data_IF_030611102564
#
_entry.id   IF_030611102564
#
_cell.length_a   1.000
_cell.length_b   1.000
_cell.length_c   1.000
_cell.angle_alpha   90.00
_cell.angle_beta   90.00
_cell.angle_gamma   90.00
#
_symmetry.space_group_name_H-M   'P 1'
#
loop_
_entity.id
_entity.type
_entity.pdbx_description
1 polymer ?
#
# COMPACT_ATOMS: atom_id res chain seq x y z
N UNK A 1 21.46 9.50 -11.36
CA UNK A 1 20.92 8.12 -11.18
C UNK A 1 20.05 7.70 -10.59
N UNK A 2 18.82 6.98 -11.80
CA UNK A 2 17.73 6.04 -10.78
C UNK A 2 17.95 4.80 -10.39
N UNK A 3 18.37 4.62 -9.53
CA UNK A 3 17.83 3.03 -9.01
C UNK A 3 16.26 2.40 -9.50
N UNK A 4 16.20 1.69 -9.87
CA UNK A 4 14.94 0.96 -10.83
C UNK A 4 14.67 -0.43 -9.70
N UNK A 5 13.69 -0.52 -9.05
CA UNK A 5 13.67 -1.68 -8.36
C UNK A 5 12.54 -2.43 -9.20
N UNK A 6 12.41 -3.67 -9.49
CA UNK A 6 11.93 -4.46 -9.92
C UNK A 6 11.24 -5.65 -8.87
N UNK A 7 9.42 -5.99 -8.98
CA UNK A 7 8.83 -6.59 -7.86
C UNK A 7 8.49 -7.86 -8.62
N UNK A 8 8.64 -8.99 -8.21
CA UNK A 8 8.54 -10.35 -9.27
C UNK A 8 7.61 -11.20 -7.87
N UNK A 9 6.06 -11.46 -8.22
CA UNK A 9 5.57 -12.38 -7.92
C UNK A 9 4.69 -13.75 -8.93
N UNK A 10 4.41 -14.91 -7.77
CA UNK A 10 3.35 -15.28 -8.61
C UNK A 10 2.38 -14.92 -8.57
N UNK A 11 1.22 -15.27 -10.17
CA UNK A 11 0.12 -14.78 -10.27
C UNK A 11 -0.99 -15.43 -8.29
N UNK A 12 -0.72 -16.70 -8.40
CA UNK A 12 -1.37 -17.48 -7.22
C UNK A 12 -1.29 -16.36 -5.92
N UNK A 13 0.45 -15.92 -5.47
CA UNK A 13 0.41 -14.78 -4.41
C UNK A 13 -0.10 -13.62 -4.65
N UNK A 14 -0.08 -13.15 -5.82
CA UNK A 14 -0.68 -11.86 -6.15
C UNK A 14 -2.32 -12.02 -5.69
N UNK A 15 -3.04 -12.84 -5.97
CA UNK A 15 -4.33 -13.23 -6.01
C UNK A 15 -4.30 -13.29 -4.68
N UNK A 16 -3.60 -14.20 -3.41
CA UNK A 16 -3.82 -14.09 -2.18
C UNK A 16 -3.70 -12.95 -1.53
N UNK A 17 -2.86 -11.69 -2.20
CA UNK A 17 -2.74 -10.28 -1.75
C UNK A 17 -3.75 -9.30 -1.42
N UNK A 18 -4.45 -9.78 -2.81
CA UNK A 18 -5.82 -9.06 -3.63
C UNK A 18 -7.06 -9.61 -2.45
N UNK A 19 -6.83 -10.32 -2.21
CA UNK A 19 -8.28 -11.62 -1.73
C UNK A 19 -8.31 -10.73 -0.35
N UNK A 20 -7.30 -10.75 0.50
CA UNK A 20 -6.93 -10.77 2.19
C UNK A 20 -7.11 -8.77 2.34
N UNK A 21 -7.49 -7.96 1.24
CA UNK A 21 -7.70 -6.64 1.45
C UNK A 21 -8.78 -6.71 2.55
N UNK A 22 -8.55 -5.99 3.85
CA UNK A 22 -9.26 -6.31 4.62
C UNK A 22 -10.70 -5.19 4.89
N UNK A 23 -10.18 -4.09 3.75
CA UNK A 23 -11.72 -2.94 4.06
C UNK A 23 -12.80 -2.85 3.47
N UNK A 24 -13.68 -2.19 3.58
CA UNK A 24 -14.96 -2.56 2.14
C UNK A 24 -14.31 -1.53 1.54
N UNK A 25 -14.33 -2.07 0.16
CA UNK A 25 -14.46 -1.11 -1.18
C UNK A 25 -15.98 -0.22 -0.99
N UNK A 26 -15.73 1.31 -1.46
CA UNK A 26 -16.82 1.88 -2.09
C UNK A 26 -16.31 2.59 -3.14
N UNK A 27 -17.20 3.11 -3.52
CA UNK A 27 -17.09 4.35 -4.57
C UNK A 27 -16.39 5.20 -4.55
N UNK A 28 -16.28 5.86 -3.76
CA UNK A 28 -15.73 7.09 -2.52
C UNK A 28 -14.33 7.09 -2.07
N UNK A 29 -13.80 5.99 -2.11
CA UNK A 29 -12.60 5.37 -1.57
C UNK A 29 -11.81 4.89 -2.29
N UNK A 30 -10.28 5.22 -2.55
CA UNK A 30 -9.03 4.53 -3.23
C UNK A 30 -8.54 3.31 -2.55
N UNK A 31 -8.65 2.15 -2.88
CA UNK A 31 -7.75 1.08 -2.44
C UNK A 31 -6.94 1.10 -2.68
N UNK A 32 -5.81 1.04 -2.17
CA UNK A 32 -4.18 0.61 -2.33
C UNK A 32 -3.21 -0.83 -1.69
N UNK A 33 -2.47 -1.22 -2.24
CA UNK A 33 -1.76 -2.34 -2.06
C UNK A 33 -0.22 -1.60 -1.99
N UNK A 34 0.46 -1.65 -0.38
CA UNK A 34 1.63 -0.67 -0.80
C UNK A 34 2.81 -2.65 -0.80
N UNK A 35 3.43 -2.38 -0.92
CA UNK A 35 4.76 -3.57 -1.60
C UNK A 35 5.56 -2.55 -0.75
N UNK A 36 6.63 -3.19 0.22
CA UNK A 36 7.88 -3.00 0.53
C UNK A 36 9.09 -3.63 0.46
N UNK A 37 10.19 -3.28 0.27
CA UNK A 37 11.71 -4.11 -0.03
C UNK A 37 11.67 -5.05 1.47
N UNK A 38 11.73 -4.40 2.30
CA UNK A 38 11.32 -4.83 3.85
C UNK A 38 10.54 -4.93 4.85
N UNK A 39 10.76 -6.12 5.77
CA UNK A 39 10.05 -6.43 6.60
C UNK A 39 10.01 -5.41 7.56
N UNK A 40 11.49 -4.68 7.62
CA UNK A 40 11.56 -3.39 8.74
C UNK A 40 10.88 -2.17 8.32
N UNK A 41 10.34 -1.82 7.33
CA UNK A 41 9.89 -0.99 6.68
C UNK A 41 8.23 -0.86 6.85
N UNK A 42 7.45 -2.16 6.89
CA UNK A 42 6.23 -1.13 7.61
C UNK A 42 6.24 -1.08 8.71
N UNK A 43 7.16 -1.77 9.93
CA UNK A 43 7.11 -0.75 11.28
C UNK A 43 6.96 0.28 11.21
N UNK A 44 7.79 1.13 10.77
CA UNK A 44 8.17 2.48 10.52
C UNK A 44 7.54 3.60 9.75
N UNK A 45 6.88 2.47 9.02
CA UNK A 45 5.70 3.24 8.10
C UNK A 45 4.60 3.33 9.00
N UNK A 46 3.80 2.16 9.16
CA UNK A 46 2.42 1.92 10.83
C UNK A 46 2.61 3.27 11.67
N UNK A 47 4.07 3.36 12.50
CA UNK A 47 4.74 4.11 13.49
C UNK A 47 4.58 5.52 12.94
N UNK A 48 5.21 5.79 11.68
CA UNK A 48 4.39 7.28 11.28
C UNK A 48 3.50 7.67 10.50
N UNK A 49 2.97 6.70 10.86
CA UNK A 49 1.08 6.91 10.52
C UNK A 49 0.34 7.19 11.93
N UNK A 50 0.88 6.52 12.60
CA UNK A 50 0.17 6.41 14.31
C UNK A 50 0.40 8.19 14.78
N UNK A 51 1.32 8.44 14.46
CA UNK A 51 1.82 9.65 14.89
C UNK A 51 1.09 10.59 14.31
N UNK A 52 0.22 10.73 12.86
CA UNK A 52 -0.98 11.62 12.28
C UNK A 52 -1.81 11.15 12.93
N UNK A 53 -3.00 12.57 13.08
CA UNK A 53 -4.18 12.84 12.93
C UNK A 53 -4.73 12.47 12.14
N UNK A 54 -5.20 11.44 11.64
CA UNK A 54 -5.63 11.26 10.35
C UNK A 54 -7.23 10.32 10.38
N UNK A 55 -8.23 10.53 10.68
CA UNK A 55 -9.71 9.65 10.66
C UNK A 55 -9.84 9.40 9.48
N UNK A 56 -9.46 9.98 8.24
CA UNK A 56 -10.25 9.70 6.95
C UNK A 56 -9.44 8.71 6.14
N UNK A 57 -8.49 7.59 7.23
CA UNK A 57 -7.82 6.99 6.26
C UNK A 57 -7.82 5.78 7.19
N UNK A 58 -7.40 4.32 6.45
CA UNK A 58 -7.35 3.31 7.34
C UNK A 58 -5.99 2.87 6.34
N UNK A 59 -5.19 2.28 7.43
CA UNK A 59 -3.97 1.90 7.26
C UNK A 59 -3.73 0.90 8.25
N UNK A 60 -3.18 -0.71 7.36
CA UNK A 60 -3.20 -2.03 8.21
C UNK A 60 -2.13 -3.04 7.32
N UNK A 61 -1.42 -3.35 7.94
CA UNK A 61 -0.36 -4.41 7.57
C UNK A 61 -1.15 -5.77 7.26
N UNK A 62 -0.44 -6.64 6.25
CA UNK A 62 -1.15 -7.94 6.10
C UNK A 62 -0.78 -8.64 7.24
N UNK A 63 -1.39 -10.23 7.37
CA UNK A 63 -1.95 -10.91 8.50
C UNK A 63 -0.88 -11.55 7.48
N UNK A 64 -1.16 -12.27 6.44
CA UNK A 64 -0.12 -13.52 5.53
C UNK A 64 1.24 -13.10 5.55
N UNK A 65 1.36 -11.44 4.89
CA UNK A 65 2.63 -10.94 4.38
C UNK A 65 3.16 -9.95 4.91
N UNK A 66 4.31 -10.30 5.57
CA UNK A 66 4.95 -9.39 5.90
C UNK A 66 5.86 -8.61 4.99
N UNK A 67 5.26 -7.97 3.89
CA UNK A 67 5.84 -7.22 3.10
C UNK A 67 4.55 -5.83 2.39
N UNK A 68 3.35 -6.21 3.07
CA UNK A 68 2.15 -5.52 2.23
C UNK A 68 1.74 -4.76 3.26
N UNK A 69 1.26 -3.75 3.22
CA UNK A 69 0.13 -2.94 3.89
C UNK A 69 -1.22 -2.30 2.85
N UNK A 70 -2.15 -2.32 3.61
CA UNK A 70 -3.53 -2.09 3.32
C UNK A 70 -3.56 -0.79 3.19
N UNK A 71 -4.61 0.08 2.05
CA UNK A 71 -4.12 1.66 2.61
C UNK A 71 -5.10 1.57 2.08
N UNK A 72 -6.60 2.49 2.43
CA UNK A 72 -7.67 3.10 1.72
C UNK A 72 -7.48 4.31 2.19
N UNK A 73 -8.15 5.18 1.51
CA UNK A 73 -8.31 6.83 1.18
C UNK A 73 -9.24 7.36 0.85
N UNK A 74 -9.82 8.83 1.02
CA UNK A 74 -10.40 8.96 0.22
C UNK A 74 -10.62 9.54 -1.06
N UNK A 75 -11.40 9.69 -2.08
CA UNK A 75 -10.74 10.24 -3.56
C UNK A 75 -10.46 11.49 -3.26
N UNK A 76 -9.68 11.83 -4.62
CA UNK A 76 -9.24 13.22 -4.37
C UNK A 76 -8.15 13.73 -3.25
N UNK A 77 -8.10 12.80 -2.47
CA UNK A 77 -7.32 13.26 -1.18
C UNK A 77 -5.85 12.58 -0.81
N UNK A 78 -5.73 11.23 -2.26
CA UNK A 78 -4.67 10.59 -1.96
C UNK A 78 -3.53 10.86 -2.48
N UNK A 79 -3.51 12.26 -2.65
CA UNK A 79 -1.71 12.79 -2.79
C UNK A 79 -1.64 13.76 -1.41
N UNK A 80 -2.59 13.90 -1.01
CA UNK A 80 -3.00 14.96 0.06
C UNK A 80 -2.81 14.20 1.47
N UNK A 81 -3.02 12.89 1.59
CA UNK A 81 -3.26 12.30 2.74
C UNK A 81 -1.96 12.10 3.46
N UNK A 82 -1.88 11.90 5.07
CA UNK A 82 -0.97 11.59 5.70
C UNK A 82 -0.06 10.43 5.25
N UNK A 83 -0.95 9.73 4.89
CA UNK A 83 -0.33 7.99 4.52
C UNK A 83 0.43 8.15 3.13
N UNK A 84 -0.29 8.98 2.50
CA UNK A 84 0.67 9.52 1.15
C UNK A 84 1.77 10.25 1.41
N UNK A 85 1.91 11.47 2.31
CA UNK A 85 3.41 12.42 2.75
C UNK A 85 4.09 11.59 3.47
N UNK A 86 3.71 10.19 4.10
CA UNK A 86 4.87 9.65 4.74
C UNK A 86 5.47 8.89 3.39
N UNK A 87 4.87 8.06 2.51
CA UNK A 87 5.10 7.19 1.36
C UNK A 87 6.23 7.78 0.78
N UNK A 88 6.19 9.45 0.40
CA UNK A 88 6.74 10.40 -0.10
C UNK A 88 7.96 10.57 -0.06
N UNK A 89 8.23 10.14 1.47
CA UNK A 89 9.80 10.53 2.43
C UNK A 89 10.75 9.83 1.32
N UNK A 90 12.17 10.52 1.59
CA UNK A 90 13.30 10.09 0.85
C UNK A 90 13.53 8.63 1.39
N UNK A 91 13.17 8.21 2.10
CA UNK A 91 13.38 7.05 3.02
C UNK A 91 12.62 5.73 2.22
N UNK A 92 11.31 5.98 1.99
CA UNK A 92 10.47 5.15 1.97
C UNK A 92 10.31 5.27 0.62
N UNK A 93 10.26 6.09 -0.45
CA UNK A 93 9.65 6.48 -1.72
C UNK A 93 10.78 5.83 -2.83
N UNK A 94 11.64 4.95 -2.19
CA UNK A 94 12.80 4.39 -3.06
C UNK A 94 12.53 2.68 -2.77
N UNK A 95 11.92 2.43 -1.56
CA UNK A 95 12.21 0.97 -1.21
C UNK A 95 10.18 0.82 -0.46
N UNK A 96 9.48 1.37 -1.81
CA UNK A 96 7.71 1.19 -1.55
C UNK A 96 7.43 0.97 -2.90
N UNK A 97 5.98 0.02 -3.17
CA UNK A 97 6.07 0.42 -4.88
C UNK A 97 4.55 0.59 -3.88
N UNK A 98 3.83 1.31 -4.69
CA UNK A 98 2.29 1.61 -4.07
C UNK A 98 1.21 1.26 -5.50
N UNK A 99 0.60 0.50 -5.52
CA UNK A 99 -0.54 0.18 -6.36
C UNK A 99 -2.10 -0.20 -6.29
N UNK A 100 -3.07 0.67 -6.78
CA UNK A 100 -3.90 0.86 -6.72
C UNK A 100 -4.83 -1.13 -6.96
N UNK A 101 -5.70 -1.30 -6.03
CA UNK A 101 -5.97 -2.66 -5.85
C UNK A 101 -6.77 -2.80 -7.33
N UNK A 102 -7.38 -2.00 -7.86
CA UNK A 102 -8.49 -2.34 -9.27
C UNK A 102 -7.17 -2.95 -10.93
N UNK A 103 -5.95 -1.90 -10.49
CA UNK A 103 -4.78 -2.20 -11.44
C UNK A 103 -4.10 -3.61 -11.18
N UNK A 104 -4.01 -3.82 -9.77
CA UNK A 104 -3.37 -5.68 -9.41
C UNK A 104 -4.79 -6.56 -10.27
N UNK A 105 -6.11 -5.99 -9.71
CA UNK A 105 -7.21 -7.01 -9.98
C UNK A 105 -7.21 -7.89 -11.57
N UNK A 106 -6.85 -6.72 -12.35
CA UNK A 106 -6.82 -6.46 -13.79
C UNK A 106 -5.41 -7.79 -14.49
N UNK A 107 -4.22 -7.36 -13.90
CA UNK A 107 -3.69 -7.93 -14.01
C UNK A 107 -3.46 -9.86 -13.86
N UNK A 108 -4.29 -9.98 -12.54
CA UNK A 108 -4.33 -11.56 -12.21
C UNK A 108 -5.43 -12.02 -13.42
N UNK A 109 -6.76 -11.30 -14.01
CA UNK A 109 -7.60 -12.00 -14.90
C UNK A 109 -6.75 -12.48 -16.29
N UNK A 110 -5.57 -11.65 -16.14
CA UNK A 110 -5.00 -12.80 -17.46
C UNK A 110 -4.19 -14.03 -16.95
#
# INVERSE_FOLDING_TARGET
EYEAYIQILPFTQLNEIISSYPFIKNESEHCYIVFTQKKSTIAELLEAFQNTENPSEQVTKSIDNERIIYWQTSKGHSTNSAFAKILLQKKFKSTTTVRNINTLQKMVQY
#
